data_IF_913191847677
#
_entry.id   IF_913191847677
#
_cell.length_a   1.000
_cell.length_b   1.000
_cell.length_c   1.000
_cell.angle_alpha   90.00
_cell.angle_beta   90.00
_cell.angle_gamma   90.00
#
_symmetry.space_group_name_H-M   'P 1'
#
loop_
_entity.id
_entity.type
_entity.pdbx_description
1 polymer ?
#
# COMPACT_ATOMS: atom_id res chain seq x y z
N UNK A 1 26.50 -15.36 -25.84
CA UNK A 1 25.08 -14.81 -25.72
C UNK A 1 24.28 -15.35 -24.39
N UNK A 2 25.13 -15.36 -23.49
CA UNK A 2 24.57 -15.37 -22.04
C UNK A 2 23.52 -14.70 -21.81
N UNK A 3 21.76 -15.42 -22.37
CA UNK A 3 20.40 -15.15 -21.84
C UNK A 3 20.81 -14.92 -20.07
N UNK A 4 20.98 -13.64 -19.82
CA UNK A 4 20.28 -12.98 -18.08
C UNK A 4 19.18 -13.68 -18.21
N UNK A 5 18.97 -14.28 -17.31
CA UNK A 5 17.35 -15.09 -16.98
C UNK A 5 17.19 -13.65 -16.04
N UNK A 6 16.56 -12.71 -16.16
CA UNK A 6 15.81 -11.58 -15.61
C UNK A 6 15.53 -12.32 -14.38
N UNK A 7 16.36 -11.51 -12.98
CA UNK A 7 16.08 -12.28 -11.70
C UNK A 7 15.31 -11.67 -11.18
N UNK A 8 14.03 -12.41 -11.72
CA UNK A 8 13.03 -11.60 -10.30
C UNK A 8 12.97 -11.80 -9.05
N UNK A 9 12.86 -10.09 -8.69
CA UNK A 9 13.63 -9.51 -7.53
C UNK A 9 12.45 -10.15 -6.40
N UNK A 10 12.58 -11.53 -6.06
CA UNK A 10 11.35 -11.91 -4.75
C UNK A 10 11.99 -12.40 -4.01
N UNK A 11 12.05 -12.17 -2.34
CA UNK A 11 12.46 -12.67 -1.71
C UNK A 11 11.97 -13.74 -1.00
N UNK A 12 11.37 -15.30 -1.35
CA UNK A 12 10.15 -16.10 -1.02
C UNK A 12 9.79 -15.78 0.92
N UNK A 13 11.16 -15.96 1.87
CA UNK A 13 11.10 -15.63 3.03
C UNK A 13 9.91 -14.67 3.42
N UNK A 14 10.53 -13.19 3.02
CA UNK A 14 10.02 -12.01 2.92
C UNK A 14 8.46 -12.35 2.99
N UNK A 15 8.05 -12.91 1.61
CA UNK A 15 6.93 -12.66 0.84
C UNK A 15 6.47 -14.07 1.96
N UNK A 16 6.79 -14.97 2.18
CA UNK A 16 6.14 -16.12 3.33
C UNK A 16 5.46 -15.38 4.38
N UNK A 17 6.66 -14.50 5.32
CA UNK A 17 5.64 -13.61 7.05
C UNK A 17 5.04 -12.55 6.52
N UNK A 18 5.11 -12.19 5.40
CA UNK A 18 3.85 -11.19 5.23
C UNK A 18 2.38 -12.21 4.86
N UNK A 19 2.44 -12.83 4.14
CA UNK A 19 1.05 -13.72 3.54
C UNK A 19 0.65 -14.40 4.97
N UNK A 20 1.25 -14.51 5.75
CA UNK A 20 1.09 -15.27 7.46
C UNK A 20 0.81 -14.74 8.13
N UNK A 21 1.18 -13.18 8.49
CA UNK A 21 1.03 -12.25 9.30
C UNK A 21 -0.77 -11.35 8.88
N UNK A 22 -0.68 -11.57 7.11
CA UNK A 22 -1.66 -11.24 6.74
C UNK A 22 -2.87 -12.07 6.68
N UNK A 23 -2.36 -13.24 6.97
CA UNK A 23 -3.90 -14.07 7.38
C UNK A 23 -4.34 -14.22 8.82
N UNK A 24 -3.11 -14.54 9.87
CA UNK A 24 -3.75 -13.62 11.16
C UNK A 24 -4.38 -12.59 11.49
N UNK A 25 -4.06 -10.85 10.44
CA UNK A 25 -4.27 -10.68 10.84
C UNK A 25 -6.18 -10.70 9.99
N UNK A 26 -6.11 -11.56 8.79
CA UNK A 26 -7.93 -11.73 8.93
C UNK A 26 -8.40 -12.36 9.77
N UNK A 27 -8.03 -13.49 10.28
CA UNK A 27 -8.39 -14.22 12.03
C UNK A 27 -8.87 -13.36 12.66
N UNK A 28 -8.03 -12.24 13.22
CA UNK A 28 -7.78 -11.42 14.46
C UNK A 28 -9.52 -10.15 13.82
N UNK A 29 -9.61 -9.70 12.76
CA UNK A 29 -10.74 -8.90 12.50
C UNK A 29 -11.73 -9.40 12.20
N UNK A 30 -11.80 -10.84 11.63
CA UNK A 30 -13.36 -11.64 11.72
C UNK A 30 -13.35 -11.58 13.12
N UNK A 31 -12.51 -12.16 14.33
CA UNK A 31 -13.00 -11.93 15.52
C UNK A 31 -13.78 -10.81 16.47
N UNK A 32 -12.51 -9.52 16.06
CA UNK A 32 -12.75 -8.34 16.48
C UNK A 32 -14.18 -7.84 15.87
N UNK A 33 -14.74 -8.06 14.64
CA UNK A 33 -15.82 -7.65 14.25
C UNK A 33 -16.99 -8.62 14.52
N UNK A 34 -17.22 -9.01 15.46
CA UNK A 34 -18.39 -10.29 15.86
C UNK A 34 -19.33 -10.53 14.58
N UNK A 35 -17.81 -11.38 13.91
CA UNK A 35 -17.55 -11.99 12.55
C UNK A 35 -18.86 -11.32 11.04
N UNK A 36 -18.39 -10.17 11.22
CA UNK A 36 -18.87 -9.33 10.11
C UNK A 36 -17.87 -9.67 8.86
N UNK A 37 -18.60 -10.38 8.08
CA UNK A 37 -18.10 -11.10 6.37
C UNK A 37 -17.63 -9.74 5.72
N UNK A 38 -18.56 -8.65 5.59
CA UNK A 38 -18.32 -7.51 4.70
C UNK A 38 -16.65 -6.70 4.94
N UNK A 39 -16.85 -6.61 6.28
CA UNK A 39 -15.53 -5.84 6.51
C UNK A 39 -14.24 -6.85 6.19
N UNK A 40 -14.60 -8.48 6.78
CA UNK A 40 -13.18 -9.07 6.20
C UNK A 40 -12.86 -9.62 4.58
N UNK A 41 -13.89 -8.99 3.70
CA UNK A 41 -14.07 -9.17 2.30
C UNK A 41 -13.17 -7.70 1.71
N UNK A 42 -13.38 -7.09 2.55
CA UNK A 42 -13.09 -5.60 1.90
C UNK A 42 -11.48 -6.08 2.55
N UNK A 43 -11.25 -5.87 3.74
CA UNK A 43 -9.54 -6.35 4.10
C UNK A 43 -8.90 -7.22 3.46
N UNK A 44 -9.72 -8.25 2.88
CA UNK A 44 -9.29 -9.47 1.76
C UNK A 44 -8.74 -8.91 0.35
N UNK A 45 -9.58 -8.29 -0.17
CA UNK A 45 -9.38 -7.38 -1.38
C UNK A 45 -8.36 -6.04 -1.12
N UNK A 46 -8.11 -5.91 0.08
CA UNK A 46 -6.88 -4.82 0.35
C UNK A 46 -5.78 -5.44 -0.37
N UNK A 47 -5.71 -6.58 0.87
CA UNK A 47 -4.74 -7.34 1.09
C UNK A 47 -3.87 -7.98 -0.33
N UNK A 48 -4.69 -8.78 -0.92
CA UNK A 48 -4.69 -8.73 -2.39
C UNK A 48 -3.90 -7.89 -3.41
N UNK A 49 -4.98 -7.29 -3.24
CA UNK A 49 -4.58 -5.76 -3.98
C UNK A 49 -2.97 -5.35 -3.62
N UNK A 50 -2.62 -5.52 -2.33
CA UNK A 50 -1.53 -4.81 -1.54
C UNK A 50 -0.36 -5.73 -1.93
N UNK A 51 -1.05 -7.06 -2.37
CA UNK A 51 0.61 -8.11 -2.72
C UNK A 51 1.07 -7.87 -4.51
N UNK A 52 -0.15 -7.34 -4.88
CA UNK A 52 0.01 -7.26 -6.40
C UNK A 52 0.53 -5.74 -6.88
N UNK A 53 0.45 -4.77 -5.95
CA UNK A 53 1.06 -3.64 -6.05
C UNK A 53 2.66 -3.71 -5.48
N UNK A 54 2.89 -4.35 -4.31
CA UNK A 54 4.38 -4.95 -3.72
C UNK A 54 5.07 -5.88 -4.95
N UNK A 55 4.63 -6.82 -5.43
CA UNK A 55 5.33 -7.45 -6.83
C UNK A 55 5.39 -6.30 -8.03
N UNK A 56 4.46 -5.64 -8.32
CA UNK A 56 4.67 -5.02 -9.48
C UNK A 56 6.01 -3.80 -9.30
N UNK A 57 5.85 -3.16 -8.16
CA UNK A 57 7.09 -2.47 -7.35
C UNK A 57 8.22 -2.85 -7.14
N UNK A 58 8.27 -4.18 -6.72
CA UNK A 58 9.58 -4.66 -6.70
C UNK A 58 10.25 -5.30 -7.70
N UNK A 59 9.83 -4.75 -9.12
CA UNK A 59 10.47 -5.67 -10.36
C UNK A 59 11.82 -4.43 -10.80
N UNK A 60 11.05 -3.01 -10.79
CA UNK A 60 11.75 -1.89 -11.29
C UNK A 60 13.38 -1.85 -10.97
N UNK A 61 14.01 -1.55 -10.85
CA UNK A 61 15.94 -1.19 -10.66
C UNK A 61 15.59 -0.34 -9.57
N UNK A 62 16.65 -0.58 -8.43
CA UNK A 62 16.59 0.06 -7.56
C UNK A 62 16.65 2.10 -7.96
N UNK A 63 17.75 1.78 -8.87
CA UNK A 63 18.24 3.41 -9.27
C UNK A 63 17.12 4.28 -9.66
N UNK A 64 16.35 3.68 -10.33
CA UNK A 64 15.24 4.12 -11.11
C UNK A 64 14.29 4.97 -9.80
N UNK A 65 14.15 4.30 -8.80
CA UNK A 65 13.14 4.70 -7.28
C UNK A 65 14.52 5.65 -7.16
N UNK A 66 15.78 5.93 -7.16
CA UNK A 66 16.83 6.91 -6.45
C UNK A 66 16.39 7.76 -7.51
N UNK A 67 16.76 7.92 -8.83
CA UNK A 67 17.08 8.97 -9.41
C UNK A 67 15.69 9.73 -9.46
N UNK A 68 14.48 9.10 -9.14
CA UNK A 68 12.57 9.41 -9.02
C UNK A 68 12.36 10.38 -7.47
N UNK A 69 13.33 9.93 -6.81
CA UNK A 69 13.06 10.11 -5.43
C UNK A 69 12.87 11.34 -4.76
N UNK A 70 13.38 12.36 -5.56
CA UNK A 70 13.05 13.91 -5.00
C UNK A 70 11.94 14.23 -5.90
N UNK A 71 11.52 13.93 -7.01
CA UNK A 71 10.24 13.61 -7.90
C UNK A 71 8.93 13.26 -6.79
N UNK A 72 9.36 12.47 -6.41
CA UNK A 72 8.34 11.78 -5.65
C UNK A 72 8.07 12.62 -4.11
N UNK A 73 8.95 12.84 -3.35
CA UNK A 73 9.08 13.30 -2.69
C UNK A 73 8.36 15.20 -2.46
N UNK A 74 8.56 15.67 -3.92
CA UNK A 74 7.46 17.21 -4.28
C UNK A 74 6.29 16.87 -4.58
N UNK A 75 6.19 15.32 -5.05
CA UNK A 75 5.18 15.20 -5.08
C UNK A 75 4.17 14.77 -3.65
N UNK A 76 4.38 14.14 -3.17
CA UNK A 76 3.68 13.65 -1.82
C UNK A 76 4.10 14.64 -1.14
N UNK A 77 4.52 15.60 -0.89
CA UNK A 77 4.54 17.38 0.16
C UNK A 77 3.25 18.42 -0.66
N UNK A 78 3.26 17.92 -2.25
CA UNK A 78 1.94 18.61 -2.60
C UNK A 78 0.86 18.16 -2.22
N UNK A 79 0.61 17.13 -2.55
CA UNK A 79 -0.10 15.97 -2.01
C UNK A 79 -0.76 16.36 -0.37
N UNK A 80 0.29 16.40 0.04
CA UNK A 80 0.14 16.96 1.61
C UNK A 80 -0.51 18.15 1.51
N UNK A 81 -0.02 19.06 1.22
CA UNK A 81 -0.70 20.41 1.29
C UNK A 81 -1.90 20.42 0.47
N UNK A 82 -2.60 19.57 -0.69
CA UNK A 82 -4.13 19.67 -0.91
C UNK A 82 -4.79 19.13 -0.04
N UNK A 83 -4.37 17.85 0.56
CA UNK A 83 -5.53 17.26 1.65
C UNK A 83 -5.16 18.32 2.60
N UNK A 84 -4.64 18.63 3.56
CA UNK A 84 -5.02 19.98 3.94
C UNK A 84 -5.80 20.87 3.97
N UNK A 85 -6.23 21.65 2.57
CA UNK A 85 -7.13 22.21 1.80
C UNK A 85 -8.46 21.68 1.74
N UNK A 86 -7.82 20.87 0.93
CA UNK A 86 -9.50 20.04 0.33
C UNK A 86 -10.09 18.65 1.17
N UNK A 87 -9.18 18.28 2.09
CA UNK A 87 -9.23 16.61 2.94
C UNK A 87 -10.59 16.99 3.51
N UNK A 88 -11.21 16.27 3.20
CA UNK A 88 -12.31 15.48 4.16
C UNK A 88 -11.71 15.59 5.97
N UNK A 89 -12.56 16.04 6.91
CA UNK A 89 -12.31 16.04 8.06
C UNK A 89 -12.49 14.87 8.79
N UNK A 90 -11.95 13.93 9.25
CA UNK A 90 -12.30 12.74 10.14
C UNK A 90 -11.87 12.97 11.60
N UNK A 91 -12.46 12.63 12.40
CA UNK A 91 -11.82 12.93 14.24
C UNK A 91 -11.18 13.68 14.27
N UNK A 92 -11.39 15.49 13.85
CA UNK A 92 -10.78 16.31 13.68
C UNK A 92 -9.69 16.11 13.18
N UNK A 93 -9.17 15.47 12.09
CA UNK A 93 -7.81 15.57 11.14
C UNK A 93 -8.37 15.26 9.85
N UNK A 94 -7.77 16.26 8.82
CA UNK A 94 -7.57 16.13 7.51
C UNK A 94 -6.32 15.66 6.87
N UNK A 95 -6.41 14.53 6.73
CA UNK A 95 -5.22 13.64 6.73
C UNK A 95 -5.72 12.37 5.30
N UNK A 96 -7.15 12.83 5.10
CA UNK A 96 -7.31 11.32 3.60
C UNK A 96 -7.72 12.26 2.17
N UNK A 97 -6.97 11.82 1.46
CA UNK A 97 -7.83 12.02 0.04
C UNK A 97 -8.71 11.21 -0.34
N UNK A 98 -10.03 11.45 -0.21
CA UNK A 98 -11.47 10.49 -0.82
C UNK A 98 -11.58 10.78 -2.22
N UNK A 99 -11.14 9.81 -3.18
CA UNK A 99 -11.48 10.03 -4.40
C UNK A 99 -12.19 8.50 -4.70
N UNK A 100 -14.18 9.14 -4.54
CA UNK A 100 -15.18 7.83 -4.33
C UNK A 100 -15.05 6.91 -3.25
N UNK A 101 -15.40 5.87 -3.75
CA UNK A 101 -14.75 4.64 -2.75
C UNK A 101 -13.14 4.25 -2.21
N UNK A 102 -12.75 4.91 -3.01
CA UNK A 102 -11.18 4.84 -2.46
C UNK A 102 -10.82 5.93 -1.23
N UNK A 103 -9.91 5.62 -0.24
CA UNK A 103 -9.56 6.78 0.58
C UNK A 103 -7.63 5.94 0.68
N UNK A 104 -7.72 7.44 0.24
CA UNK A 104 -5.91 7.29 0.59
C UNK A 104 -5.15 8.35 1.29
N UNK A 105 -4.30 7.74 2.28
CA UNK A 105 -3.33 8.96 3.16
C UNK A 105 -2.43 9.60 2.90
N UNK A 106 -2.49 10.95 2.32
CA UNK A 106 -1.54 11.48 1.99
C UNK A 106 -0.19 11.25 2.25
N UNK A 107 -0.03 10.79 3.64
CA UNK A 107 1.57 10.48 4.92
C UNK A 107 2.15 9.51 4.32
N UNK A 108 1.28 8.16 3.45
CA UNK A 108 1.61 7.16 3.06
C UNK A 108 2.72 7.08 1.94
N UNK A 109 2.61 8.43 1.49
CA UNK A 109 3.84 8.68 -0.10
C UNK A 109 4.99 9.63 0.77
N UNK A 110 5.53 9.93 1.89
CA UNK A 110 6.21 10.65 2.40
C UNK A 110 6.87 9.85 3.29
#
# INVERSE_FOLDING_TARGET
MSKQLQKIYFDPYLFSSLFLLSTLGLFFLFSASNADLDIVLKQFFYIFVGFIIMTLVSQPDPDIFRRTSGLFLIFSLLLLGITYLFGPEINGAQRWVRVGSFSFQSSELL
#
